data_IF_367451739181
#
_entry.id   IF_367451739181
#
_cell.length_a   1.000
_cell.length_b   1.000
_cell.length_c   1.000
_cell.angle_alpha   90.00
_cell.angle_beta   90.00
_cell.angle_gamma   90.00
#
_symmetry.space_group_name_H-M   'P 1'
#
loop_
_entity.id
_entity.type
_entity.pdbx_description
1 polymer ?
#
# COMPACT_ATOMS: atom_id res chain seq x y z
N UNK A 1 -10.65 -6.23 3.52
CA UNK A 1 -10.63 -7.68 3.12
C UNK A 1 -9.80 -7.57 1.90
N UNK A 2 -10.14 -7.20 0.50
CA UNK A 2 -9.46 -7.38 -0.84
C UNK A 2 -8.56 -6.21 -0.28
N UNK A 3 -8.51 -4.64 -0.05
CA UNK A 3 -7.65 -3.55 0.10
C UNK A 3 -6.91 -4.17 1.59
N UNK A 4 -6.69 -5.15 2.05
CA UNK A 4 -6.07 -5.31 3.08
C UNK A 4 -5.21 -6.33 2.62
N UNK A 5 -5.57 -7.09 2.27
CA UNK A 5 -5.33 -8.54 1.52
C UNK A 5 -3.86 -7.65 -0.01
N UNK A 6 -4.62 -6.85 -0.76
CA UNK A 6 -3.43 -6.03 -1.44
C UNK A 6 -2.48 -5.44 -1.10
N UNK A 7 -2.63 -4.90 0.48
CA UNK A 7 -1.42 -4.37 0.97
C UNK A 7 -0.77 -5.29 1.63
N UNK A 8 -1.14 -6.38 1.80
CA UNK A 8 -0.07 -6.93 2.57
C UNK A 8 0.55 -7.73 1.81
N UNK A 9 -0.15 -8.54 0.52
CA UNK A 9 1.04 -8.86 -0.57
C UNK A 9 1.93 -8.15 -0.75
N UNK A 10 1.67 -6.58 -0.84
CA UNK A 10 2.86 -6.02 -1.32
C UNK A 10 3.83 -5.82 -0.78
N UNK A 11 3.58 -5.98 0.76
CA UNK A 11 4.52 -6.03 1.51
C UNK A 11 4.97 -7.37 1.51
N UNK A 12 4.64 -8.24 1.51
CA UNK A 12 5.23 -9.15 1.38
C UNK A 12 6.74 -9.32 0.53
N UNK A 13 5.36 -9.27 -0.82
CA UNK A 13 6.78 -8.85 -2.20
C UNK A 13 7.94 -8.11 -1.89
N UNK A 14 7.81 -7.11 -1.42
CA UNK A 14 8.71 -5.92 -2.11
C UNK A 14 9.39 -5.75 0.10
N UNK A 15 9.54 -6.82 1.45
CA UNK A 15 10.03 -6.26 2.19
C UNK A 15 11.69 -6.83 2.07
N UNK A 16 12.26 -6.25 2.34
CA UNK A 16 13.73 -6.20 2.36
C UNK A 16 14.14 -5.77 3.24
N UNK A 17 15.80 -6.12 3.99
CA UNK A 17 16.78 -5.42 4.58
C UNK A 17 15.99 -6.49 5.79
N UNK A 18 15.51 -5.92 6.83
CA UNK A 18 15.44 -6.39 8.54
C UNK A 18 14.02 -7.83 8.27
N UNK A 19 13.51 -7.32 7.04
CA UNK A 19 11.91 -8.21 6.92
C UNK A 19 11.28 -8.13 7.78
N UNK A 20 10.87 -6.56 8.71
CA UNK A 20 9.89 -6.72 9.18
C UNK A 20 8.90 -6.12 8.07
N UNK A 21 7.89 -7.31 8.95
CA UNK A 21 6.05 -6.10 8.58
C UNK A 21 5.68 -5.77 9.50
N UNK A 22 4.95 -4.75 9.61
CA UNK A 22 4.08 -4.44 10.76
C UNK A 22 2.54 -3.79 10.31
N UNK A 23 1.84 -4.60 11.05
CA UNK A 23 0.35 -4.11 10.39
C UNK A 23 -0.07 -3.43 12.08
N UNK A 24 -0.53 -2.59 11.70
CA UNK A 24 -1.49 -1.70 12.70
C UNK A 24 -2.89 -1.42 12.38
N UNK A 25 -3.70 -1.27 13.68
CA UNK A 25 -5.07 -1.19 13.18
C UNK A 25 -5.39 -0.12 14.77
N UNK A 26 -5.77 0.91 14.43
CA UNK A 26 -6.71 1.99 15.42
C UNK A 26 -8.12 2.32 14.68
N UNK A 27 -8.97 2.33 15.61
CA UNK A 27 -10.08 3.06 15.87
C UNK A 27 -10.12 4.32 16.96
N UNK A 28 -10.34 5.46 16.02
CA UNK A 28 -10.72 6.80 16.67
C UNK A 28 -12.34 7.06 16.08
N UNK A 29 -12.87 8.50 16.78
CA UNK A 29 -13.78 8.93 16.44
C UNK A 29 -14.40 8.19 15.58
N UNK A 30 -14.99 7.02 15.43
CA UNK A 30 -15.84 6.51 14.69
C UNK A 30 -15.58 5.59 13.12
N UNK A 31 -13.65 6.14 13.01
CA UNK A 31 -12.95 5.58 11.94
C UNK A 31 -11.82 4.42 12.22
N UNK A 32 -11.54 3.50 11.38
CA UNK A 32 -10.69 2.97 11.63
C UNK A 32 -9.42 2.80 10.74
N UNK A 33 -8.32 3.36 11.23
CA UNK A 33 -7.55 3.31 10.48
C UNK A 33 -6.31 1.84 10.67
N UNK A 34 -6.36 1.52 9.39
CA UNK A 34 -5.74 0.33 9.32
C UNK A 34 -4.08 0.43 8.43
N UNK A 35 -2.88 0.13 8.87
CA UNK A 35 -1.92 0.55 7.71
C UNK A 35 -0.98 -0.68 7.72
N UNK A 36 -0.04 -0.94 6.99
CA UNK A 36 0.86 -1.89 6.70
C UNK A 36 2.39 -1.19 6.20
N UNK A 37 3.31 -1.66 6.87
CA UNK A 37 4.54 -1.16 7.02
C UNK A 37 5.23 -2.37 6.45
N UNK A 38 6.08 -2.01 5.30
CA UNK A 38 7.45 -2.90 5.24
C UNK A 38 8.81 -2.19 5.10
N UNK A 39 9.69 -3.02 5.84
CA UNK A 39 11.04 -2.52 5.58
C UNK A 39 11.91 -2.79 4.02
N UNK A 40 12.08 -1.99 3.64
CA UNK A 40 12.92 -2.17 2.20
C UNK A 40 13.28 -1.06 1.20
N UNK A 41 13.54 -0.81 0.54
CA UNK A 41 13.65 0.51 -0.26
C UNK A 41 12.20 1.04 -0.44
N UNK A 42 12.41 2.77 -0.10
CA UNK A 42 10.99 3.64 -0.28
C UNK A 42 10.96 3.68 -1.54
N UNK A 43 9.55 4.17 -2.13
CA UNK A 43 9.29 4.55 -3.18
C UNK A 43 9.87 5.93 -3.97
N UNK A 44 10.52 5.84 -5.18
CA UNK A 44 11.14 7.13 -5.90
C UNK A 44 9.88 8.12 -5.58
N UNK A 45 10.58 9.20 -5.18
CA UNK A 45 9.47 10.42 -5.12
C UNK A 45 8.69 11.10 -6.83
N UNK A 46 9.07 10.50 -7.69
CA UNK A 46 8.64 10.59 -9.18
C UNK A 46 7.22 9.47 -9.11
N UNK A 47 7.91 8.85 -8.57
CA UNK A 47 7.15 7.52 -8.78
C UNK A 47 5.45 7.45 -8.16
N UNK A 48 5.52 8.00 -6.77
CA UNK A 48 4.95 7.86 -5.77
C UNK A 48 3.49 8.21 -5.82
N UNK A 49 3.35 9.08 -7.23
CA UNK A 49 1.48 9.64 -7.72
C UNK A 49 1.80 8.28 -8.48
N UNK A 50 1.79 7.72 -8.91
CA UNK A 50 1.66 6.83 -10.13
C UNK A 50 1.55 5.26 -9.77
N UNK A 51 1.57 4.83 -8.16
CA UNK A 51 1.63 3.47 -7.97
C UNK A 51 0.26 2.96 -7.94
N UNK A 52 -0.35 3.72 -7.71
CA UNK A 52 -2.06 2.85 -7.89
C UNK A 52 -2.48 3.40 -9.44
N UNK A 53 -1.71 3.89 -10.09
CA UNK A 53 -2.10 3.27 -11.48
C UNK A 53 -1.81 1.75 -11.77
N UNK A 54 -3.18 1.52 -13.02
CA UNK A 54 -2.79 0.11 -13.12
C UNK A 54 -1.34 -0.17 -14.12
N UNK A 55 -1.02 -1.26 -14.08
CA UNK A 55 -0.01 -1.88 -14.79
C UNK A 55 1.53 -1.12 -14.47
N UNK A 56 1.46 0.16 -13.58
CA UNK A 56 2.55 0.89 -13.27
C UNK A 56 3.70 0.32 -12.37
N UNK A 57 4.86 -0.03 -13.15
CA UNK A 57 5.72 -0.63 -12.84
C UNK A 57 6.95 0.56 -12.37
N UNK A 58 7.91 0.62 -10.81
CA UNK A 58 8.63 1.20 -10.03
C UNK A 58 10.15 1.02 -10.88
N UNK A 59 10.11 0.13 -10.94
CA UNK A 59 11.45 -0.50 -11.84
C UNK A 59 10.97 -1.65 -12.81
N UNK A 60 11.39 -1.23 -14.29
CA UNK A 60 10.36 -1.76 -15.05
C UNK A 60 11.50 -3.41 -15.95
N UNK A 61 12.99 -2.98 -15.01
CA UNK A 61 13.93 -4.40 -15.21
C UNK A 61 13.26 -5.62 -14.26
N UNK A 62 12.30 -5.03 -13.28
CA UNK A 62 11.66 -6.39 -12.56
C UNK A 62 10.49 -6.42 -12.85
N UNK A 63 9.89 -7.84 -12.18
CA UNK A 63 9.03 -8.37 -12.89
C UNK A 63 7.67 -8.19 -11.94
N UNK A 64 8.54 -8.18 -10.83
CA UNK A 64 7.38 -7.81 -9.06
C UNK A 64 7.34 -6.86 -9.06
N UNK A 65 6.62 -5.95 -9.52
CA UNK A 65 6.15 -4.71 -8.96
C UNK A 65 4.96 -4.12 -8.05
N UNK A 66 4.83 -3.07 -7.18
CA UNK A 66 4.04 -2.62 -6.37
C UNK A 66 2.65 -3.64 -6.96
N UNK A 67 1.87 -4.66 -5.98
CA UNK A 67 0.69 -5.23 -6.49
C UNK A 67 0.68 -6.32 -7.46
N UNK A 68 2.38 -7.10 -7.44
CA UNK A 68 2.45 -8.21 -8.21
C UNK A 68 2.52 -7.93 -9.52
N UNK A 69 1.16 -8.09 -10.11
CA UNK A 69 0.35 -8.23 -11.75
C UNK A 69 0.91 -6.83 -11.94
N UNK A 70 1.08 -5.55 -11.02
CA UNK A 70 0.81 -4.39 -11.25
C UNK A 70 -0.64 -4.11 -11.89
N UNK A 71 -1.19 -4.59 -11.08
CA UNK A 71 -3.04 -4.47 -11.19
C UNK A 71 -3.45 -4.25 -9.26
N UNK A 72 -2.34 -4.82 -8.55
CA UNK A 72 -3.08 -4.28 -6.84
C UNK A 72 -3.56 -3.49 -6.65
N UNK A 73 -2.57 -2.61 -6.85
CA UNK A 73 -3.18 -1.37 -5.70
C UNK A 73 -3.68 -0.71 -6.82
N UNK A 74 -3.93 -0.41 -8.20
CA UNK A 74 -5.18 -0.12 -8.92
C UNK A 74 -6.60 -0.85 -8.76
N UNK A 75 -6.74 -1.36 -7.78
CA UNK A 75 -7.96 -2.75 -7.28
C UNK A 75 -8.12 -1.83 -5.75
N UNK A 76 -7.14 -1.40 -5.50
CA UNK A 76 -7.31 -0.42 -4.03
C UNK A 76 -7.74 0.20 -4.19
N UNK A 77 -7.23 1.66 -4.94
CA UNK A 77 -7.84 2.66 -5.70
C UNK A 77 -9.10 2.72 -6.18
N UNK A 78 -9.52 1.84 -6.58
CA UNK A 78 -11.34 1.69 -7.57
C UNK A 78 -12.09 1.51 -6.19
N UNK A 79 -11.78 0.77 -5.20
CA UNK A 79 -12.49 -0.18 -4.10
C UNK A 79 -12.45 1.29 -2.94
N UNK A 80 -11.16 2.25 -2.90
CA UNK A 80 -11.42 2.87 -1.89
C UNK A 80 -12.37 3.88 -2.37
N UNK A 81 -11.88 4.14 -3.63
CA UNK A 81 -12.34 5.50 -4.46
C UNK A 81 -14.27 5.46 -4.36
N UNK A 82 -14.74 4.43 -4.57
CA UNK A 82 -16.27 3.63 -5.03
C UNK A 82 -16.94 4.29 -3.50
N UNK A 83 -16.08 3.82 -2.30
CA UNK A 83 -16.81 3.90 -1.19
C UNK A 83 -16.43 4.99 -0.39
N UNK A 84 -15.69 6.19 -1.03
CA UNK A 84 -15.15 7.43 -0.65
C UNK A 84 -14.75 7.49 0.28
N UNK A 85 -13.78 6.06 0.52
CA UNK A 85 -12.51 6.72 1.72
C UNK A 85 -11.22 6.82 1.55
N UNK A 86 -10.75 7.27 2.52
CA UNK A 86 -9.46 7.80 2.25
C UNK A 86 -8.64 6.54 2.07
N UNK A 87 -7.12 6.81 1.63
CA UNK A 87 -5.98 6.11 1.73
C UNK A 87 -4.65 6.79 1.22
N UNK A 88 -3.76 5.75 1.10
CA UNK A 88 -2.07 6.69 1.12
C UNK A 88 -0.99 6.02 1.06
N UNK A 89 -0.33 6.40 1.33
CA UNK A 89 1.40 5.56 1.32
C UNK A 89 2.26 6.59 1.86
N UNK A 90 3.12 6.59 2.39
CA UNK A 90 4.62 7.42 3.62
C UNK A 90 5.19 6.34 3.45
N UNK A 91 6.11 7.37 2.46
CA UNK A 91 7.57 6.78 2.58
C UNK A 91 8.54 7.15 4.47
N UNK A 92 9.57 6.28 4.57
CA UNK A 92 10.19 6.26 5.35
C UNK A 92 11.16 6.01 5.14
N UNK A 93 12.78 6.61 5.53
CA UNK A 93 14.08 6.15 5.14
C UNK A 93 14.39 4.48 5.01
N UNK A 94 13.60 3.65 5.75
CA UNK A 94 13.63 2.22 5.92
C UNK A 94 12.99 1.86 6.03
N UNK A 95 11.75 2.34 4.64
CA UNK A 95 10.40 1.42 4.34
C UNK A 95 9.16 1.90 4.24
N UNK A 96 7.99 1.34 3.75
CA UNK A 96 6.81 2.43 3.22
C UNK A 96 5.85 1.40 4.00
N UNK A 97 4.64 2.55 4.08
CA UNK A 97 4.04 2.27 5.07
C UNK A 97 2.83 2.69 4.13
N UNK A 98 1.38 1.40 3.70
CA UNK A 98 0.28 1.85 3.25
C UNK A 98 -0.67 1.40 3.92
N UNK A 99 -1.87 2.91 3.59
CA UNK A 99 -2.84 2.70 4.73
C UNK A 99 -4.46 3.27 4.15
N UNK A 100 -5.25 2.92 4.75
CA UNK A 100 -6.56 2.85 4.17
C UNK A 100 -7.48 3.49 5.52
N UNK A 101 -8.44 3.84 5.17
CA UNK A 101 -9.47 4.08 6.58
C UNK A 101 -10.82 3.87 6.25
N UNK A 102 -11.58 3.33 7.21
CA UNK A 102 -12.75 2.80 6.90
C UNK A 102 -13.60 3.68 8.06
N UNK A 103 -15.08 4.33 7.81
CA UNK A 103 -15.53 4.68 8.78
C UNK A 103 -16.94 3.56 9.26
N UNK A 104 -17.13 3.49 10.64
CA UNK A 104 -17.85 2.54 11.43
C UNK A 104 -18.91 3.45 11.63
N UNK A 105 -19.36 2.91 11.79
CA UNK A 105 -21.39 3.34 12.61
C UNK A 105 -21.43 2.13 13.63
#
# INVERSE_FOLDING_TARGET
>A
EEVFMNFFSNAVNHCEGEKIIDVKMEQKDGRVHVSVFNTGKPIPEDSIGHIWEKFYKVDKARTREYGGSGVGLSIVKAIMDSMNQPYGVINYTNGVEFWFELETK
#
